data_IF_710116197236
#
_entry.id   IF_710116197236
#
_cell.length_a   1.000
_cell.length_b   1.000
_cell.length_c   1.000
_cell.angle_alpha   90.00
_cell.angle_beta   90.00
_cell.angle_gamma   90.00
#
_symmetry.space_group_name_H-M   'P 1'
#
loop_
_entity.id
_entity.type
_entity.pdbx_description
1 polymer ?
#
# COMPACT_ATOMS: atom_id res chain seq x y z
N UNK A 1 7.06 -8.74 24.64
CA UNK A 1 5.66 -8.62 24.08
C UNK A 1 5.82 -8.23 22.57
N UNK A 2 4.70 -9.12 22.08
CA UNK A 2 4.75 -9.79 20.69
C UNK A 2 4.12 -8.39 19.97
N UNK A 3 4.62 -7.50 19.05
CA UNK A 3 3.89 -6.22 18.15
C UNK A 3 2.63 -6.98 18.04
N UNK A 4 2.01 -5.33 17.79
CA UNK A 4 0.59 -5.33 17.22
C UNK A 4 0.87 -5.27 15.75
N UNK A 5 -0.52 -6.14 14.96
CA UNK A 5 -0.98 -6.56 13.77
C UNK A 5 -0.11 -4.34 13.34
N UNK A 6 -0.74 -3.46 13.84
CA UNK A 6 -0.47 -2.28 13.50
C UNK A 6 0.68 -1.54 13.88
N UNK A 7 1.76 -2.38 14.36
CA UNK A 7 3.14 -1.80 14.13
C UNK A 7 3.47 -2.60 13.21
N UNK A 8 2.99 -3.84 12.96
CA UNK A 8 3.62 -4.85 11.99
C UNK A 8 3.59 -4.18 10.78
N UNK A 9 2.14 -4.14 10.16
CA UNK A 9 1.97 -3.07 9.30
C UNK A 9 2.44 -1.98 8.92
N UNK A 10 2.77 -1.27 9.93
CA UNK A 10 3.88 0.61 9.52
C UNK A 10 5.37 -0.53 9.13
N UNK A 11 5.72 -0.95 9.87
CA UNK A 11 7.12 -1.19 9.84
C UNK A 11 7.17 -2.28 8.54
N UNK A 12 6.15 -2.97 7.70
CA UNK A 12 6.19 -3.71 6.38
C UNK A 12 5.89 -2.60 5.88
N UNK A 13 5.24 -1.70 5.62
CA UNK A 13 4.79 -0.63 4.71
C UNK A 13 6.15 0.21 4.80
N UNK A 14 6.73 0.58 5.43
CA UNK A 14 7.92 1.37 5.48
C UNK A 14 9.25 0.68 4.57
N UNK A 15 9.32 -0.56 4.71
CA UNK A 15 10.17 -1.49 4.38
C UNK A 15 9.74 -1.18 2.28
N UNK A 16 8.54 -1.01 2.33
CA UNK A 16 8.01 -1.35 1.02
C UNK A 16 8.54 -0.02 0.25
N UNK A 17 8.18 1.59 1.17
CA UNK A 17 8.95 2.78 0.65
C UNK A 17 10.27 2.98 0.49
N UNK A 18 10.88 2.34 1.21
CA UNK A 18 12.19 2.20 1.04
C UNK A 18 12.88 1.71 0.22
N UNK A 19 12.61 0.52 -0.29
CA UNK A 19 12.76 -0.02 -1.67
C UNK A 19 12.38 0.70 -2.56
N UNK A 20 10.95 1.48 -2.81
CA UNK A 20 10.70 2.27 -3.54
C UNK A 20 11.19 3.57 -4.13
N UNK A 21 12.08 4.03 -2.64
CA UNK A 21 12.89 4.80 -2.94
C UNK A 21 14.38 4.76 -3.34
N UNK A 22 15.08 3.60 -3.00
CA UNK A 22 15.58 2.95 -3.62
C UNK A 22 15.82 2.77 -4.87
N UNK A 23 14.58 2.15 -5.82
CA UNK A 23 14.76 2.25 -6.96
C UNK A 23 14.25 3.55 -8.17
N UNK A 24 13.87 4.66 -6.99
CA UNK A 24 14.20 5.92 -7.48
C UNK A 24 14.87 6.44 -7.48
N UNK A 25 16.03 6.79 -6.59
CA UNK A 25 17.39 7.02 -6.61
C UNK A 25 18.36 6.38 -7.82
N UNK A 26 17.95 4.83 -8.27
CA UNK A 26 18.52 4.49 -9.15
C UNK A 26 17.99 5.18 -10.89
N UNK A 27 16.86 5.93 -10.61
CA UNK A 27 16.71 7.01 -12.14
C UNK A 27 15.53 6.38 -12.79
N UNK A 28 14.77 5.17 -11.80
CA UNK A 28 13.36 4.97 -12.64
C UNK A 28 12.38 6.29 -12.12
N UNK A 29 11.78 6.48 -13.34
CA UNK A 29 10.57 7.20 -12.80
C UNK A 29 9.63 6.78 -12.16
N UNK A 30 9.27 7.75 -11.21
CA UNK A 30 8.62 7.03 -9.86
C UNK A 30 6.67 6.61 -10.83
N UNK A 31 6.35 6.98 -11.65
CA UNK A 31 5.15 6.54 -12.53
C UNK A 31 5.43 5.05 -12.82
N UNK A 32 6.01 4.55 -13.13
CA UNK A 32 6.85 3.56 -13.39
C UNK A 32 6.74 2.12 -11.88
N UNK A 33 7.35 3.19 -11.10
CA UNK A 33 7.50 1.96 -9.46
C UNK A 33 6.27 1.97 -9.41
N UNK A 34 5.50 3.39 -9.27
CA UNK A 34 3.61 3.46 -8.39
C UNK A 34 3.11 2.53 -9.42
N UNK A 35 3.02 1.85 -10.63
CA UNK A 35 2.79 1.14 -11.52
C UNK A 35 3.20 -0.34 -11.14
N UNK A 36 4.53 -0.97 -10.80
CA UNK A 36 4.84 -1.63 -10.60
C UNK A 36 4.60 -2.13 -9.00
N UNK A 37 4.60 -1.05 -8.03
CA UNK A 37 4.31 -1.24 -6.81
C UNK A 37 2.37 -1.67 -6.75
N UNK A 38 1.87 -1.46 -7.73
CA UNK A 38 -0.01 -1.71 -7.98
C UNK A 38 0.09 -3.15 -8.43
N UNK A 39 0.78 -3.59 -9.73
CA UNK A 39 1.10 -4.80 -10.22
C UNK A 39 1.58 -5.82 -8.80
N UNK A 40 2.46 -5.66 -7.80
CA UNK A 40 3.00 -6.46 -7.36
C UNK A 40 2.09 -6.49 -5.93
N UNK A 41 1.65 -5.35 -5.52
CA UNK A 41 0.37 -5.72 -4.17
C UNK A 41 -0.46 -6.32 -4.93
N UNK A 42 -1.19 -6.64 -6.47
CA UNK A 42 -2.23 -7.31 -7.21
C UNK A 42 -1.71 -8.95 -6.62
N UNK A 43 -0.47 -9.20 -7.72
CA UNK A 43 0.42 -10.19 -7.76
C UNK A 43 -0.35 -10.98 -6.15
N UNK A 44 0.31 -10.26 -4.93
CA UNK A 44 0.23 -11.24 -3.97
C UNK A 44 -1.10 -11.21 -3.09
N UNK A 45 -1.86 -9.99 -3.45
CA UNK A 45 -3.59 -10.22 -3.18
C UNK A 45 -4.05 -11.59 -3.89
N UNK A 46 -3.81 -11.63 -4.62
CA UNK A 46 -4.44 -13.07 -5.91
C UNK A 46 -4.01 -13.98 -4.84
N UNK A 47 -2.26 -14.03 -4.37
CA UNK A 47 -1.63 -15.52 -3.69
C UNK A 47 -2.70 -15.63 -2.40
N UNK A 48 -2.75 -14.01 -1.55
CA UNK A 48 -3.42 -14.36 -0.53
C UNK A 48 -5.22 -14.99 -0.60
N UNK A 49 -6.04 -14.75 -1.99
CA UNK A 49 -7.35 -15.19 -1.98
C UNK A 49 -7.62 -16.50 -2.77
N UNK A 50 -6.21 -16.73 -3.55
CA UNK A 50 -6.79 -18.02 -4.35
C UNK A 50 -5.24 -19.09 -4.21
N UNK A 51 -4.64 -19.21 -3.09
CA UNK A 51 -3.51 -19.79 -3.19
C UNK A 51 -2.45 -19.53 -4.38
N UNK A 52 -1.73 -20.87 -4.88
CA UNK A 52 -0.78 -21.37 -5.93
C UNK A 52 -1.33 -21.57 -7.16
N UNK A 53 -2.83 -21.65 -7.27
CA UNK A 53 -3.61 -22.70 -8.09
C UNK A 53 -4.49 -21.48 -9.01
N UNK A 54 -4.76 -20.35 -8.60
CA UNK A 54 -5.65 -19.84 -8.89
C UNK A 54 -5.46 -18.21 -9.26
N UNK A 55 -6.81 -17.77 -10.43
CA UNK A 55 -6.61 -16.45 -10.13
C UNK A 55 -7.78 -15.78 -9.72
N UNK A 56 -8.30 -14.59 -9.77
CA UNK A 56 -9.30 -13.76 -9.06
C UNK A 56 -10.71 -14.22 -9.62
N UNK A 57 -11.66 -14.46 -9.11
CA UNK A 57 -12.69 -14.60 -9.71
C UNK A 57 -13.46 -12.89 -9.44
N UNK A 58 -14.31 -12.42 -10.47
CA UNK A 58 -14.61 -11.29 -10.73
C UNK A 58 -14.96 -10.30 -9.40
N UNK A 59 -15.86 -11.74 -8.49
CA UNK A 59 -16.04 -11.09 -7.26
C UNK A 59 -14.78 -10.29 -6.12
N UNK A 60 -14.13 -11.45 -6.68
CA UNK A 60 -12.55 -11.45 -5.68
C UNK A 60 -11.96 -9.93 -6.19
N UNK A 61 -12.12 -10.19 -7.36
CA UNK A 61 -11.19 -8.65 -8.03
C UNK A 61 -12.00 -7.22 -7.04
N UNK A 62 -13.08 -7.27 -7.29
CA UNK A 62 -14.08 -6.13 -6.00
C UNK A 62 -13.76 -5.92 -5.13
N UNK A 63 -13.57 -7.45 -4.55
CA UNK A 63 -13.16 -7.03 -3.22
C UNK A 63 -11.70 -6.57 -3.11
N UNK A 64 -10.46 -6.71 -3.92
CA UNK A 64 -9.68 -6.28 -3.45
C UNK A 64 -9.48 -4.63 -3.91
N UNK A 65 -10.38 -4.02 -5.14
CA UNK A 65 -10.47 -3.38 -5.11
C UNK A 65 -11.44 -1.94 -3.83
N UNK A 66 -12.55 -2.74 -3.60
CA UNK A 66 -12.68 -2.09 -2.08
C UNK A 66 -12.05 -2.16 -1.13
N UNK A 67 -11.13 -2.92 -0.98
CA UNK A 67 -10.25 -2.80 0.29
C UNK A 67 -9.02 -2.08 0.04
N UNK A 68 -8.49 -1.38 -1.48
CA UNK A 68 -7.58 -0.99 -1.13
C UNK A 68 -7.74 0.86 -1.74
N UNK A 69 -9.90 0.65 -1.90
CA UNK A 69 -10.18 1.99 -1.90
C UNK A 69 -10.26 2.15 -0.24
N UNK A 70 -10.47 1.69 0.53
CA UNK A 70 -10.71 1.66 2.13
C UNK A 70 -8.84 2.20 2.17
N UNK A 71 -8.26 1.75 2.02
CA UNK A 71 -6.94 2.28 2.61
C UNK A 71 -6.75 3.06 1.75
N UNK A 72 -6.57 3.71 0.91
CA UNK A 72 -6.86 5.23 -0.29
C UNK A 72 -7.10 6.18 0.97
N UNK A 73 -8.63 5.99 1.67
CA UNK A 73 -9.25 6.88 2.24
C UNK A 73 -8.57 7.41 3.60
N UNK A 74 -7.73 6.06 4.40
CA UNK A 74 -7.32 5.85 5.48
C UNK A 74 -6.04 6.71 5.37
N UNK A 75 -4.77 6.69 4.28
CA UNK A 75 -4.27 7.38 3.86
C UNK A 75 -4.16 9.07 3.86
N UNK A 76 -5.61 9.19 3.26
CA UNK A 76 -5.70 10.67 2.81
C UNK A 76 -6.62 11.24 3.73
N UNK A 77 -6.90 10.66 4.91
CA UNK A 77 -7.47 11.03 6.08
C UNK A 77 -6.08 11.55 7.05
N UNK A 78 -5.08 10.70 7.04
CA UNK A 78 -3.60 10.84 7.93
C UNK A 78 -3.16 12.02 6.93
N UNK A 79 -2.63 11.88 5.96
CA UNK A 79 -2.22 13.44 5.23
C UNK A 79 -2.97 14.89 5.76
N UNK A 80 -4.49 14.57 5.90
CA UNK A 80 -5.46 15.61 6.20
C UNK A 80 -4.97 16.65 7.68
N UNK A 81 -5.00 15.42 8.47
CA UNK A 81 -4.87 15.24 9.75
C UNK A 81 -3.47 15.81 10.12
N UNK A 82 -2.56 15.52 9.35
CA UNK A 82 -1.13 15.86 9.37
C UNK A 82 -0.88 17.82 9.01
N UNK A 83 -1.60 17.94 7.47
CA UNK A 83 -1.76 19.27 7.49
C UNK A 83 -2.41 20.54 7.97
N UNK A 84 -3.50 19.78 8.91
CA UNK A 84 -4.18 20.65 9.80
C UNK A 84 -3.52 21.00 10.57
N UNK A 85 -2.65 19.95 11.83
CA UNK A 85 -1.96 19.97 12.07
C UNK A 85 -0.73 21.07 12.67
N UNK A 86 -0.36 21.46 11.08
CA UNK A 86 1.13 22.10 11.05
C UNK A 86 0.22 23.27 10.85
N UNK A 87 -0.59 23.87 9.88
CA UNK A 87 -1.40 25.29 10.12
C UNK A 87 -1.78 25.28 10.98
N UNK A 88 -2.30 24.77 11.93
CA UNK A 88 -2.99 25.38 13.53
C UNK A 88 -1.80 25.58 14.27
N UNK A 89 -0.17 25.10 13.91
CA UNK A 89 0.82 25.43 14.74
C UNK A 89 1.73 26.69 14.25
N UNK A 90 1.03 27.00 13.10
CA UNK A 90 1.77 28.05 12.55
C UNK A 90 0.89 29.47 12.64
#
# INVERSE_FOLDING_TARGET
MSKSDAQMHTECLNRFIDLANTIKDEGVGTHVISAAMMSASAVYATYVAAGNEGGLTESGMDKIVEAYRHQMKQVQAAKKAEFDRANASS
#
